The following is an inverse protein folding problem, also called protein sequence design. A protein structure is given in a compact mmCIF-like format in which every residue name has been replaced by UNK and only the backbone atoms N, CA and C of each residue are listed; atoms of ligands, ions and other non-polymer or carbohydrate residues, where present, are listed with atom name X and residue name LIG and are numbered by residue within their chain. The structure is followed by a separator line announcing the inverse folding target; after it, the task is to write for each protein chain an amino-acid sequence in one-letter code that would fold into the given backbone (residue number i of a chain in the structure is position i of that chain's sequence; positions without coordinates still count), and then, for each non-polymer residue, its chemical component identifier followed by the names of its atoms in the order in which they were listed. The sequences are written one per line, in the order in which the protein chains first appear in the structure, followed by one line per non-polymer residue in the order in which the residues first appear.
data_IF_315603209650
#
_entry.id   IF_315603209650
#
_cell.length_a   1.000
_cell.length_b   1.000
_cell.length_c   1.000
_cell.angle_alpha   90.00
_cell.angle_beta   90.00
_cell.angle_gamma   90.00
#
_symmetry.space_group_name_H-M   'P 1'
#
loop_
_entity.id
_entity.type
_entity.pdbx_description
1 polymer ?
#
# COMPACT_ATOMS: atom_id res chain seq x y z
N UNK A 1 -14.94 18.82 -11.01
CA UNK A 1 -15.66 19.28 -12.14
C UNK A 1 -17.05 19.24 -11.79
N UNK A 2 -18.34 19.63 -12.03
CA UNK A 2 -19.73 19.87 -11.53
C UNK A 2 -20.33 19.73 -12.65
N UNK A 3 -19.68 20.32 -13.76
CA UNK A 3 -21.13 20.29 -15.33
C UNK A 3 -19.69 19.89 -16.45
N UNK A 4 -19.29 18.81 -16.57
CA UNK A 4 -18.76 18.16 -18.01
C UNK A 4 -19.39 18.49 -19.10
N UNK A 5 -18.64 19.57 -19.77
CA UNK A 5 -18.92 19.86 -21.05
C UNK A 5 -17.79 19.31 -22.08
N UNK A 6 -18.12 19.09 -24.20
CA UNK A 6 -16.93 18.78 -24.47
C UNK A 6 -17.33 19.24 -25.61
N UNK A 7 -16.18 19.94 -26.29
CA UNK A 7 -16.53 20.71 -27.14
C UNK A 7 -15.99 19.36 -28.76
N UNK A 8 -16.08 19.76 -29.96
CA UNK A 8 -15.68 18.80 -31.10
C UNK A 8 -14.66 18.27 -31.14
N UNK A 9 -13.87 18.81 -30.53
CA UNK A 9 -12.26 18.37 -30.45
C UNK A 9 -11.74 17.36 -29.33
N UNK A 10 -12.48 16.96 -28.50
CA UNK A 10 -13.12 16.03 -27.98
C UNK A 10 -12.38 16.70 -26.66
N UNK A 11 -12.30 18.00 -26.31
CA UNK A 11 -12.17 18.28 -25.10
C UNK A 11 -12.60 18.39 -23.99
N UNK A 12 -12.67 18.34 -22.60
CA UNK A 12 -13.77 18.27 -21.50
C UNK A 12 -13.00 19.93 -20.61
N UNK A 13 -14.61 20.30 -20.28
CA UNK A 13 -14.19 21.45 -19.74
C UNK A 13 -14.98 21.58 -18.34
N UNK A 14 -14.97 22.16 -17.32
CA UNK A 14 -16.06 22.76 -16.56
C UNK A 14 -17.27 23.46 -17.48
N UNK A 15 -18.32 23.70 -17.56
CA UNK A 15 -19.47 24.43 -18.83
C UNK A 15 -19.68 25.97 -18.08
N UNK A 16 -19.31 26.40 -16.85
CA UNK A 16 -19.17 27.58 -16.10
C UNK A 16 -17.50 28.29 -16.78
N UNK A 17 -16.39 27.13 -16.56
CA UNK A 17 -15.66 28.03 -16.73
C UNK A 17 -15.36 28.46 -18.22
N UNK A 18 -15.64 27.15 -19.39
CA UNK A 18 -15.51 27.58 -20.79
C UNK A 18 -16.55 28.55 -21.01
N UNK A 19 -18.14 28.65 -20.45
CA UNK A 19 -18.68 29.80 -21.10
C UNK A 19 -17.97 30.95 -20.77
N UNK A 20 -17.83 31.16 -19.29
CA UNK A 20 -17.10 32.75 -19.19
C UNK A 20 -15.54 33.11 -19.84
N UNK A 21 -14.92 31.97 -20.09
CA UNK A 21 -13.92 32.06 -21.37
C UNK A 21 -13.83 32.89 -22.66
N UNK A 22 -15.03 31.70 -23.14
CA UNK A 22 -15.52 31.78 -24.50
C UNK A 22 -16.32 33.65 -24.71
N UNK A 23 -16.93 34.22 -23.58
CA UNK A 23 -17.26 35.64 -24.05
C UNK A 23 -16.26 36.41 -24.06
N UNK A 24 -14.94 36.12 -23.60
CA UNK A 24 -13.99 37.00 -23.16
C UNK A 24 -13.12 36.35 -24.37
N UNK A 25 -12.45 35.18 -24.74
CA UNK A 25 -11.49 35.02 -26.19
C UNK A 25 -12.32 34.19 -27.41
N UNK A 26 -13.27 33.89 -27.22
CA UNK A 26 -14.06 33.63 -28.45
C UNK A 26 -13.42 32.19 -28.98
N UNK A 27 -12.16 31.76 -27.97
CA UNK A 27 -11.45 30.10 -28.57
C UNK A 27 -11.45 29.25 -27.98
N UNK A 28 -11.17 28.01 -27.79
CA UNK A 28 -10.47 26.76 -26.94
C UNK A 28 -9.80 27.76 -26.67
N UNK A 29 -9.43 27.42 -24.75
CA UNK A 29 -8.38 27.05 -23.77
C UNK A 29 -7.86 25.97 -24.38
N UNK A 30 -7.29 25.78 -24.65
CA UNK A 30 -6.42 24.39 -25.01
C UNK A 30 -6.01 24.27 -26.82
N UNK A 31 -6.94 24.23 -27.67
CA UNK A 31 -6.48 23.96 -28.72
C UNK A 31 -6.52 25.74 -29.60
N UNK A 32 -6.64 26.61 -29.22
CA UNK A 32 -6.53 28.19 -29.24
C UNK A 32 -7.53 27.95 -30.48
N UNK A 33 -8.40 27.55 -30.86
CA UNK A 33 -9.08 27.23 -32.36
C UNK A 33 -10.61 28.34 -32.06
N UNK A 34 -11.07 28.69 -32.93
CA UNK A 34 -12.49 29.56 -32.78
C UNK A 34 -13.08 28.29 -31.91
N UNK A 35 -14.17 28.84 -31.12
CA UNK A 35 -14.98 27.92 -30.35
C UNK A 35 -15.94 29.05 -29.92
N UNK A 36 -17.61 28.25 -29.96
CA UNK A 36 -18.80 28.46 -29.90
C UNK A 36 -18.91 27.38 -28.83
N UNK A 37 -20.21 28.62 -28.04
CA UNK A 37 -21.06 28.19 -26.77
C UNK A 37 -22.17 26.75 -27.73
N UNK A 38 -21.94 27.08 -28.61
CA UNK A 38 -22.89 25.55 -29.29
C UNK A 38 -22.45 24.99 -29.90
N UNK A 39 -21.14 24.68 -29.46
CA UNK A 39 -20.31 23.76 -30.45
C UNK A 39 -20.06 22.30 -29.01
N UNK A 40 -20.30 22.88 -27.85
CA UNK A 40 -20.33 22.19 -26.25
C UNK A 40 -21.45 21.47 -26.09
N UNK A 41 -21.06 20.61 -26.55
CA UNK A 41 -21.93 19.19 -25.42
C UNK A 41 -21.87 18.56 -24.37
N UNK A 42 -22.73 18.15 -23.36
CA UNK A 42 -22.67 17.61 -21.94
C UNK A 42 -21.99 16.15 -22.43
N UNK A 43 -20.96 15.96 -21.35
CA UNK A 43 -20.37 14.76 -21.05
C UNK A 43 -20.47 14.32 -19.83
N UNK A 44 -21.82 13.31 -20.06
CA UNK A 44 -22.64 12.26 -19.59
C UNK A 44 -21.83 11.45 -19.31
N UNK A 45 -20.84 10.69 -19.97
CA UNK A 45 -19.82 9.71 -19.56
C UNK A 45 -18.44 10.59 -18.26
N UNK A 46 -18.71 11.59 -18.41
CA UNK A 46 -17.32 11.69 -17.98
C UNK A 46 -17.91 12.60 -15.87
N UNK A 47 -18.84 12.49 -16.39
CA UNK A 47 -20.10 13.14 -15.35
C UNK A 47 -19.97 11.97 -14.57
N UNK A 48 -20.93 11.44 -15.35
CA UNK A 48 -21.20 9.44 -14.49
C UNK A 48 -19.40 9.25 -13.52
N UNK A 49 -18.40 9.15 -14.44
CA UNK A 49 -17.53 8.60 -13.74
C UNK A 49 -16.91 9.33 -12.20
N UNK A 50 -16.94 11.04 -12.82
CA UNK A 50 -16.84 11.81 -11.12
C UNK A 50 -17.87 11.15 -10.33
N UNK A 51 -19.30 11.13 -10.73
CA UNK A 51 -20.27 11.15 -9.05
C UNK A 51 -19.88 9.97 -8.79
N UNK A 52 -19.65 8.79 -9.36
CA UNK A 52 -19.29 7.27 -8.98
C UNK A 52 -18.09 7.79 -8.09
N UNK A 53 -17.02 8.44 -8.44
CA UNK A 53 -15.58 8.61 -7.84
C UNK A 53 -16.03 9.13 -6.57
N UNK A 54 -16.95 9.97 -6.35
CA UNK A 54 -17.33 10.53 -5.69
C UNK A 54 -18.29 10.00 -4.55
N UNK A 55 -19.38 9.06 -4.81
CA UNK A 55 -19.92 8.06 -4.16
C UNK A 55 -18.95 7.23 -3.51
N UNK A 56 -18.08 6.78 -4.06
CA UNK A 56 -16.84 5.81 -3.73
C UNK A 56 -16.13 6.68 -2.48
N UNK A 57 -16.28 7.79 -2.30
CA UNK A 57 -15.37 8.56 -1.34
C UNK A 57 -16.70 8.98 0.00
N UNK A 58 -17.72 8.39 -0.06
CA UNK A 58 -18.77 8.73 0.63
C UNK A 58 -18.59 7.47 1.62
N UNK A 59 -18.38 7.39 2.84
CA UNK A 59 -18.92 6.60 4.04
C UNK A 59 -20.47 5.57 3.93
N UNK A 60 -20.65 4.57 3.45
CA UNK A 60 -21.66 4.14 3.55
C UNK A 60 -22.19 4.02 4.51
N UNK A 61 -22.96 4.49 5.50
CA UNK A 61 -23.69 4.28 6.24
C UNK A 61 -25.52 3.60 6.38
N UNK A 62 -25.17 2.38 5.80
CA UNK A 62 -26.16 1.09 6.43
C UNK A 62 -26.16 -0.28 6.19
N UNK A 63 -25.23 -0.39 7.22
CA UNK A 63 -24.71 -1.63 7.28
C UNK A 63 -24.97 -1.82 8.86
N UNK A 64 -25.95 -3.15 9.71
CA UNK A 64 -26.27 -3.42 10.97
C UNK A 64 -24.92 -4.21 11.46
N UNK A 65 -23.96 -3.48 11.44
CA UNK A 65 -22.58 -4.20 12.13
C UNK A 65 -22.94 -4.11 13.53
N UNK A 66 -22.75 -5.41 14.11
CA UNK A 66 -22.77 -5.19 15.87
C UNK A 66 -21.33 -4.98 15.61
N UNK A 67 -20.88 -3.91 16.37
CA UNK A 67 -19.84 -2.97 16.57
C UNK A 67 -19.02 -3.87 17.45
N UNK A 68 -18.47 -5.00 17.40
CA UNK A 68 -17.43 -5.06 18.06
C UNK A 68 -16.10 -3.65 18.15
N UNK A 69 -16.02 -3.69 19.60
CA UNK A 69 -15.28 -2.63 20.19
C UNK A 69 -14.37 -1.31 18.85
N UNK A 70 -15.21 -0.21 18.68
CA UNK A 70 -14.47 0.47 17.43
C UNK A 70 -13.01 0.90 18.63
N UNK A 71 -11.94 0.69 18.74
CA UNK A 71 -11.11 1.61 18.55
C UNK A 71 -10.91 2.55 17.60
N UNK A 72 -11.62 3.95 17.97
CA UNK A 72 -10.91 5.10 17.32
C UNK A 72 -10.17 5.08 17.71
N UNK A 73 -8.81 5.38 16.51
CA UNK A 73 -7.10 5.41 16.63
C UNK A 73 -7.17 7.10 16.58
N UNK A 74 -7.20 7.32 17.44
CA UNK A 74 -6.95 9.07 16.73
C UNK A 74 -5.40 8.96 16.59
N UNK A 75 -4.93 9.18 15.57
CA UNK A 75 -3.81 9.59 14.39
C UNK A 75 -3.45 10.84 15.14
N UNK A 76 -2.21 10.99 15.86
CA UNK A 76 -1.74 12.79 15.90
C UNK A 76 -1.05 13.04 14.70
N UNK A 77 -0.84 14.01 13.91
CA UNK A 77 0.06 14.44 12.98
C UNK A 77 0.22 15.67 13.27
N UNK A 78 1.85 16.03 14.02
CA UNK A 78 2.52 17.12 13.63
C UNK A 78 2.88 17.36 12.49
N UNK A 79 2.93 18.95 12.01
CA UNK A 79 3.50 19.92 11.24
C UNK A 79 3.75 20.81 11.57
N UNK A 80 5.24 20.94 11.03
CA UNK A 80 6.52 22.30 11.43
C UNK A 80 7.12 22.39 10.13
N UNK A 81 7.26 24.08 9.63
CA UNK A 81 7.60 24.16 8.11
C UNK A 81 8.87 25.44 8.77
N UNK A 82 9.93 24.84 8.10
CA UNK A 82 11.16 26.26 8.48
C UNK A 82 11.78 26.32 6.65
N UNK A 83 11.96 27.60 6.40
CA UNK A 83 12.13 27.61 5.15
C UNK A 83 11.40 27.27 3.99
N UNK A 84 11.89 26.44 2.83
CA UNK A 84 10.97 25.82 2.21
C UNK A 84 10.81 24.52 2.40
N UNK A 85 11.16 24.12 3.78
CA UNK A 85 10.90 22.46 4.46
C UNK A 85 9.76 22.67 5.40
N UNK A 86 8.90 21.21 5.45
CA UNK A 86 7.76 20.57 5.40
C UNK A 86 8.31 19.61 6.09
N UNK A 87 8.26 19.52 7.61
CA UNK A 87 8.64 18.34 8.74
C UNK A 87 6.80 18.09 9.43
N UNK A 88 6.31 16.90 8.86
CA UNK A 88 5.51 16.16 9.10
C UNK A 88 6.06 14.75 10.11
N UNK A 89 5.27 14.92 11.46
CA UNK A 89 5.32 13.79 12.37
C UNK A 89 3.81 13.71 12.56
N UNK A 90 4.29 12.19 12.95
CA UNK A 90 2.82 11.39 12.97
C UNK A 90 3.00 10.09 13.59
N UNK A 91 2.50 10.70 15.30
CA UNK A 91 2.37 9.48 16.19
C UNK A 91 1.02 8.70 15.80
N UNK A 92 1.87 7.07 16.16
CA UNK A 92 0.57 6.09 16.22
C UNK A 92 -0.17 6.69 17.68
N UNK A 93 -1.37 5.90 17.80
CA UNK A 93 -2.21 5.79 18.76
C UNK A 93 -1.55 4.77 19.75
N UNK A 94 -1.53 5.05 21.34
CA UNK A 94 -1.14 4.13 21.94
C UNK A 94 -1.64 2.86 21.70
N UNK A 95 -1.55 1.62 21.39
CA UNK A 95 -1.96 0.16 22.38
C UNK A 95 -1.49 -0.48 22.95
N UNK A 96 -2.60 -0.91 23.76
CA UNK A 96 -2.22 -1.79 25.21
C UNK A 96 -1.75 -3.03 24.76
N UNK A 97 -1.83 -3.66 23.51
CA UNK A 97 -1.08 -4.98 22.97
C UNK A 97 -0.92 -4.93 21.47
N UNK A 98 0.12 -5.66 20.87
CA UNK A 98 0.39 -5.60 19.88
C UNK A 98 -0.80 -6.27 19.09
N UNK A 99 -0.96 -5.77 17.73
CA UNK A 99 -2.09 -6.22 16.38
C UNK A 99 -1.51 -7.70 16.05
N UNK A 100 -1.90 -8.89 16.13
CA UNK A 100 -1.44 -10.07 15.09
C UNK A 100 -1.21 -9.86 13.68
N UNK A 101 0.12 -10.65 13.47
CA UNK A 101 0.03 -10.97 11.91
C UNK A 101 0.50 -11.97 11.36
N UNK A 102 0.45 -11.84 10.15
CA UNK A 102 1.14 -13.18 9.30
C UNK A 102 2.23 -12.68 8.59
N UNK A 103 3.26 -13.99 8.84
CA UNK A 103 4.60 -13.92 7.91
C UNK A 103 4.83 -14.74 6.96
N UNK A 104 5.06 -14.93 5.72
CA UNK A 104 5.70 -15.92 4.98
C UNK A 104 6.91 -15.60 4.62
N UNK A 105 7.55 -16.78 5.22
CA UNK A 105 9.02 -17.08 4.90
C UNK A 105 9.36 -17.40 3.73
N UNK A 106 9.99 -16.63 2.65
CA UNK A 106 10.35 -17.26 1.48
C UNK A 106 11.77 -17.26 1.49
N UNK A 107 12.37 -19.17 1.46
CA UNK A 107 13.66 -19.40 1.57
C UNK A 107 14.52 -19.95 0.70
N UNK A 108 15.48 -19.02 -0.07
CA UNK A 108 16.54 -20.06 -1.35
C UNK A 108 16.84 -20.73 -0.76
N UNK A 109 16.73 -22.01 -1.39
CA UNK A 109 17.59 -23.32 -0.73
C UNK A 109 18.18 -23.86 -2.39
N UNK A 110 18.56 -23.14 -3.22
CA UNK A 110 19.74 -23.24 -4.37
C UNK A 110 21.21 -23.15 -3.70
N UNK A 111 21.95 -23.98 -4.52
CA UNK A 111 23.49 -23.89 -4.11
C UNK A 111 23.83 -22.80 -4.02
N UNK A 112 24.14 -21.84 -4.13
CA UNK A 112 24.71 -20.74 -3.42
C UNK A 112 24.54 -20.66 -1.89
N UNK A 113 23.14 -20.99 -1.49
CA UNK A 113 22.68 -20.92 -0.46
C UNK A 113 23.68 -21.81 0.75
N UNK A 114 24.55 -23.00 -0.04
CA UNK A 114 25.39 -24.19 0.66
C UNK A 114 26.40 -23.39 0.50
N UNK A 115 26.92 -21.94 0.11
CA UNK A 115 28.37 -22.15 0.37
C UNK A 115 28.85 -20.92 1.55
N UNK A 116 29.73 -21.60 2.09
CA UNK A 116 29.92 -21.05 3.29
C UNK A 116 29.88 -19.09 3.85
N UNK A 117 29.24 -19.24 4.40
CA UNK A 117 29.23 -17.30 5.17
C UNK A 117 30.54 -17.07 5.86
N UNK A 118 31.33 -16.08 4.78
CA UNK A 118 32.37 -15.42 4.85
C UNK A 118 32.07 -14.00 6.16
N UNK A 119 32.62 -14.29 7.04
CA UNK A 119 32.90 -12.80 8.06
C UNK A 119 34.19 -12.06 7.51
N UNK A 120 33.68 -10.80 6.73
CA UNK A 120 35.01 -9.65 6.96
C UNK A 120 35.46 -9.49 8.46
N UNK A 121 36.07 -9.80 8.40
CA UNK A 121 37.26 -9.78 9.77
C UNK A 121 38.68 -9.98 8.86
N UNK A 122 39.34 -9.34 10.05
CA UNK A 122 41.23 -9.50 9.01
C UNK A 122 41.91 -10.65 9.13
N UNK A 123 41.08 -11.62 10.78
CA UNK A 123 41.28 -12.86 10.83
C UNK A 123 40.18 -13.73 9.95
N UNK A 124 40.74 -14.30 8.87
CA UNK A 124 39.76 -15.11 7.78
C UNK A 124 39.76 -16.55 8.52
N UNK A 125 38.58 -16.38 9.77
CA UNK A 125 38.60 -17.36 10.05
C UNK A 125 37.01 -17.99 9.77
N UNK A 126 36.53 -19.62 9.49
CA UNK A 126 35.57 -20.06 8.76
C UNK A 126 35.42 -20.64 9.82
N UNK A 127 33.97 -20.35 10.06
CA UNK A 127 33.29 -20.67 11.25
C UNK A 127 32.72 -22.07 11.03
N UNK A 128 32.66 -22.50 9.21
CA UNK A 128 32.31 -23.79 9.07
C UNK A 128 30.34 -23.57 9.30
N UNK A 129 29.88 -22.76 8.98
CA UNK A 129 28.39 -22.56 8.51
C UNK A 129 28.21 -22.01 7.12
N UNK A 130 26.86 -23.12 6.52
CA UNK A 130 26.13 -22.45 5.07
C UNK A 130 25.80 -20.50 5.98
N UNK A 131 25.33 -20.04 4.13
CA UNK A 131 24.82 -18.71 4.39
C UNK A 131 22.99 -19.47 4.51
N UNK A 132 22.78 -20.95 4.36
CA UNK A 132 21.64 -21.48 4.29
C UNK A 132 21.27 -21.78 6.36
N UNK A 133 22.76 -22.25 6.62
CA UNK A 133 22.20 -22.44 8.33
C UNK A 133 22.42 -21.15 9.04
N UNK A 134 22.54 -20.12 8.16
CA UNK A 134 22.31 -18.52 9.11
C UNK A 134 21.14 -18.50 8.89
N UNK A 135 20.48 -18.57 7.84
CA UNK A 135 18.87 -18.62 7.25
C UNK A 135 17.91 -19.06 8.29
N UNK A 136 18.40 -20.40 8.66
CA UNK A 136 17.71 -21.53 9.73
C UNK A 136 17.54 -21.01 11.17
N UNK A 137 18.50 -20.33 11.44
CA UNK A 137 18.65 -19.82 12.65
C UNK A 137 18.25 -18.30 12.67
N UNK A 138 18.14 -17.65 11.56
CA UNK A 138 17.29 -16.40 11.81
C UNK A 138 16.12 -16.88 11.65
N UNK A 139 15.09 -17.65 11.05
CA UNK A 139 13.98 -18.02 10.85
C UNK A 139 13.38 -18.57 11.96
N UNK A 140 14.90 -19.36 13.10
CA UNK A 140 14.55 -19.89 14.40
C UNK A 140 14.21 -18.51 15.34
N UNK A 141 14.93 -17.78 15.48
CA UNK A 141 14.53 -16.21 16.36
C UNK A 141 13.12 -15.65 15.70
N UNK A 142 12.93 -15.83 14.50
CA UNK A 142 11.30 -15.18 13.94
C UNK A 142 10.61 -15.91 14.77
N UNK A 143 10.86 -17.07 14.32
CA UNK A 143 9.37 -18.30 15.29
C UNK A 143 9.33 -18.15 17.06
N UNK A 144 10.89 -17.78 17.01
CA UNK A 144 10.28 -17.57 18.59
C UNK A 144 9.79 -16.17 19.66
N UNK A 145 10.35 -15.21 18.88
CA UNK A 145 9.44 -13.81 18.80
C UNK A 145 8.33 -13.56 18.19
N UNK A 146 7.73 -14.35 18.04
CA UNK A 146 5.97 -14.27 17.39
C UNK A 146 5.28 -14.79 18.67
N UNK A 147 4.45 -14.11 18.67
CA UNK A 147 3.50 -14.39 19.90
C UNK A 147 1.99 -15.53 19.58
N UNK A 148 1.34 -15.66 20.35
CA UNK A 148 0.43 -16.66 19.88
C UNK A 148 -0.77 -17.09 19.03
N UNK A 149 -1.10 -15.15 18.99
CA UNK A 149 -2.37 -14.74 18.03
C UNK A 149 -1.32 -14.92 16.59
N UNK A 150 -0.29 -14.28 16.65
CA UNK A 150 0.50 -14.63 14.59
C UNK A 150 0.74 -15.69 13.91
N UNK A 151 0.32 -15.71 13.00
CA UNK A 151 1.01 -16.37 12.08
C UNK A 151 2.06 -16.87 11.41
N UNK A 152 2.56 -18.03 11.07
CA UNK A 152 3.83 -18.09 10.28
C UNK A 152 3.79 -19.13 9.39
N UNK A 153 4.16 -19.12 7.71
CA UNK A 153 4.48 -20.22 6.88
C UNK A 153 5.87 -20.12 6.63
N UNK A 154 6.11 -21.13 5.62
CA UNK A 154 7.70 -21.43 5.23
C UNK A 154 7.36 -22.32 4.07
N UNK A 155 7.73 -21.35 2.62
CA UNK A 155 8.20 -21.46 1.70
C UNK A 155 9.42 -21.59 0.97
N UNK A 156 10.60 -22.97 0.65
CA UNK A 156 11.78 -23.22 0.17
C UNK A 156 11.37 -22.79 -1.05
N UNK A 157 12.02 -22.37 -1.93
CA UNK A 157 12.52 -22.35 -3.34
C UNK A 157 14.03 -22.54 -3.80
N UNK A 158 14.21 -23.24 -4.86
CA UNK A 158 15.16 -23.11 -6.11
C UNK A 158 14.80 -23.20 -7.26
N UNK A 159 14.93 -23.95 -8.06
CA UNK A 159 14.10 -24.24 -9.63
C UNK A 159 12.59 -24.13 -9.52
N UNK A 160 12.05 -24.44 -8.18
CA UNK A 160 10.80 -24.79 -8.12
C UNK A 160 10.00 -24.13 -6.35
N UNK A 161 9.45 -23.58 -6.62
CA UNK A 161 8.97 -23.46 -4.69
C UNK A 161 7.93 -24.22 -4.22
N UNK A 162 8.19 -24.60 -2.89
CA UNK A 162 7.30 -25.84 -2.85
C UNK A 162 7.10 -24.98 -0.55
N UNK A 163 5.84 -25.44 -0.53
CA UNK A 163 5.35 -25.05 1.19
C UNK A 163 6.12 -26.07 1.97
N UNK A 164 6.75 -25.59 2.50
CA UNK A 164 7.58 -26.35 3.63
C UNK A 164 6.83 -26.58 5.06
N UNK A 165 5.92 -24.87 5.30
CA UNK A 165 5.46 -25.10 6.24
C UNK A 165 4.25 -24.75 6.29
N UNK A 166 3.01 -24.67 6.41
CA UNK A 166 1.40 -24.30 6.57
C UNK A 166 1.66 -23.44 7.15
N UNK A 167 0.38 -22.26 7.08
CA UNK A 167 0.03 -21.18 7.74
C UNK A 167 -0.47 -21.39 9.01
N UNK A 168 0.49 -21.39 9.97
CA UNK A 168 0.20 -21.78 11.16
C UNK A 168 -0.25 -21.06 12.22
N UNK A 169 -0.40 -21.12 13.31
CA UNK A 169 -0.64 -19.97 14.67
C UNK A 169 0.56 -20.31 15.32
N UNK A 170 1.49 -19.11 15.93
CA UNK A 170 2.86 -19.70 16.31
C UNK A 170 2.23 -19.43 17.81
N UNK A 171 1.72 -20.63 18.30
CA UNK A 171 1.39 -20.72 19.70
C UNK A 171 2.63 -22.09 20.01
N UNK A 172 2.55 -22.63 21.35
CA UNK A 172 3.15 -23.53 21.97
C UNK A 172 3.92 -24.59 20.83
N UNK A 173 2.12 -25.12 20.27
CA UNK A 173 2.09 -26.89 19.54
C UNK A 173 2.61 -25.71 17.91
N UNK A 174 2.48 -24.96 17.67
CA UNK A 174 3.02 -24.30 16.34
C UNK A 174 4.51 -24.16 16.25
N UNK A 175 4.83 -23.37 17.54
CA UNK A 175 6.42 -23.20 17.24
C UNK A 175 7.01 -24.34 17.48
N UNK A 176 6.32 -25.85 18.42
CA UNK A 176 7.28 -27.09 18.34
C UNK A 176 7.53 -27.56 17.15
N UNK A 177 6.18 -27.40 16.06
CA UNK A 177 6.18 -28.19 14.90
C UNK A 177 7.06 -27.52 14.25
N UNK A 178 7.24 -26.02 14.00
CA UNK A 178 7.92 -25.27 13.03
C UNK A 178 9.65 -25.58 12.91
#
# INVERSE_FOLDING_TARGET
MLDPVIDTDGNSYEKKGIEDWNRRNGTSPITHTPLSINDLHPNQALKISIDEYHHSLQPNVKSNLILTKQHSSEIKVSTSHTNDLVHISIQPPQYESRSSCDICCVVDTSGSMKAAAEIQNDRNERYGLSQLDLVKHALKTIINSLQSQDRLSIVSFADNANILFQLTKMDDQGKTNA
#
